data_IF_925347916568
#
_entry.id   IF_925347916568
#
_cell.length_a   1.000
_cell.length_b   1.000
_cell.length_c   1.000
_cell.angle_alpha   90.00
_cell.angle_beta   90.00
_cell.angle_gamma   90.00
#
_symmetry.space_group_name_H-M   'P 1'
#
loop_
_entity.id
_entity.type
_entity.pdbx_description
1 polymer ?
#
# COMPACT_ATOMS: atom_id res chain seq x y z
N UNK A 1 -3.62 21.76 -11.70
CA UNK A 1 -2.62 21.79 -12.63
C UNK A 1 -2.97 22.38 -13.98
N UNK A 2 -2.29 22.39 -14.79
CA UNK A 2 -2.83 22.52 -16.20
C UNK A 2 -1.91 21.18 -16.85
N UNK A 3 -2.49 20.31 -18.03
CA UNK A 3 -1.74 19.29 -18.73
C UNK A 3 -0.18 19.70 -18.99
N UNK A 4 0.12 20.96 -19.20
CA UNK A 4 1.93 20.89 -18.97
C UNK A 4 2.59 20.47 -18.11
N UNK A 5 1.89 21.22 -17.00
CA UNK A 5 2.25 21.15 -15.47
C UNK A 5 2.40 19.62 -14.81
N UNK A 6 1.47 19.11 -15.35
CA UNK A 6 1.48 17.52 -14.85
C UNK A 6 2.54 16.43 -16.18
N UNK A 7 2.65 17.00 -17.22
CA UNK A 7 3.30 16.26 -17.69
C UNK A 7 4.21 16.63 -17.15
N UNK A 8 5.06 18.14 -16.77
CA UNK A 8 6.85 17.63 -16.14
C UNK A 8 6.91 17.03 -15.04
N UNK A 9 5.65 17.32 -14.01
CA UNK A 9 6.01 16.50 -12.82
C UNK A 9 6.24 14.88 -13.21
N UNK A 10 5.21 14.68 -14.03
CA UNK A 10 5.37 13.02 -13.98
C UNK A 10 6.84 12.78 -14.31
N UNK A 11 7.43 13.63 -15.53
CA UNK A 11 9.13 12.90 -16.08
C UNK A 11 10.04 13.52 -15.29
N UNK A 12 9.51 14.52 -14.13
CA UNK A 12 10.52 14.61 -13.29
C UNK A 12 10.00 13.30 -11.81
N UNK A 13 9.17 13.28 -11.62
CA UNK A 13 8.68 11.59 -11.07
C UNK A 13 9.77 10.82 -11.05
N UNK A 14 9.39 10.33 -12.92
CA UNK A 14 9.71 8.97 -13.60
C UNK A 14 11.51 9.27 -13.66
N UNK A 15 11.84 10.13 -13.52
CA UNK A 15 13.56 10.46 -14.07
C UNK A 15 14.26 10.00 -12.06
N UNK A 16 12.90 10.23 -11.25
CA UNK A 16 13.80 10.23 -9.51
C UNK A 16 13.75 8.83 -9.52
N UNK A 17 12.37 8.16 -9.39
CA UNK A 17 12.31 6.67 -9.43
C UNK A 17 13.45 6.22 -10.29
N UNK A 18 13.75 6.46 -11.31
CA UNK A 18 15.09 5.53 -12.05
C UNK A 18 16.40 5.79 -11.13
N UNK A 19 16.44 7.46 -11.28
CA UNK A 19 17.67 7.55 -10.42
C UNK A 19 17.57 6.79 -9.12
N UNK A 20 16.47 5.97 -8.64
CA UNK A 20 16.84 5.27 -7.50
C UNK A 20 16.76 3.49 -7.59
N UNK A 21 16.72 3.16 -8.75
CA UNK A 21 16.76 1.99 -9.68
C UNK A 21 15.50 0.94 -9.73
N UNK A 22 14.45 1.85 -9.52
CA UNK A 22 13.06 1.50 -10.13
C UNK A 22 12.93 1.59 -12.16
N UNK A 23 13.43 0.96 -12.63
CA UNK A 23 13.62 0.20 -14.16
C UNK A 23 12.42 0.45 -14.59
N UNK A 24 12.50 1.16 -16.19
CA UNK A 24 11.40 0.78 -16.46
C UNK A 24 9.74 0.53 -16.73
N UNK A 25 8.80 1.70 -16.23
CA UNK A 25 7.51 1.34 -16.55
C UNK A 25 7.80 0.90 -18.25
N UNK A 26 7.20 0.48 -18.57
CA UNK A 26 6.06 -0.29 -19.91
C UNK A 26 5.60 0.93 -20.65
N UNK A 27 5.82 1.22 -21.48
CA UNK A 27 5.20 2.48 -22.43
C UNK A 27 3.43 2.43 -22.40
N UNK A 28 3.24 1.56 -21.93
CA UNK A 28 1.62 1.27 -21.49
C UNK A 28 1.15 1.38 -20.23
N UNK A 29 2.37 1.15 -19.26
CA UNK A 29 1.96 1.30 -18.00
C UNK A 29 1.97 2.68 -17.77
N UNK A 30 3.36 3.45 -18.31
CA UNK A 30 3.48 5.57 -18.36
C UNK A 30 1.97 5.82 -18.66
N UNK A 31 1.62 5.62 -19.99
CA UNK A 31 0.23 5.98 -20.72
C UNK A 31 -1.02 5.80 -19.67
N UNK A 32 -0.85 4.69 -19.34
CA UNK A 32 -2.10 4.32 -17.91
C UNK A 32 -2.01 5.18 -16.59
N UNK A 33 -0.64 5.06 -16.49
CA UNK A 33 -0.83 5.91 -15.08
C UNK A 33 -1.01 7.58 -15.15
N UNK A 34 0.11 8.62 -16.30
CA UNK A 34 -0.62 9.61 -16.59
C UNK A 34 -1.80 10.14 -16.58
N UNK A 35 -2.84 9.00 -17.06
CA UNK A 35 -4.29 9.01 -17.74
C UNK A 35 -4.90 9.44 -16.47
N UNK A 36 -4.24 8.22 -15.68
CA UNK A 36 -5.34 8.37 -14.07
C UNK A 36 -4.86 9.38 -13.58
N UNK A 37 -3.50 10.14 -13.23
CA UNK A 37 -3.28 10.89 -12.43
C UNK A 37 -3.95 12.13 -13.05
N UNK A 38 -4.25 12.57 -14.57
CA UNK A 38 -4.98 13.10 -15.22
C UNK A 38 -6.41 13.20 -14.62
N UNK A 39 -6.98 12.51 -14.80
CA UNK A 39 -8.56 12.02 -14.49
C UNK A 39 -8.66 12.27 -12.96
N UNK A 40 -8.01 11.86 -12.06
CA UNK A 40 -8.02 12.07 -10.62
C UNK A 40 -7.96 13.67 -10.63
N UNK A 41 -7.02 14.10 -10.87
CA UNK A 41 -6.66 15.64 -10.72
C UNK A 41 -7.64 16.52 -11.45
N UNK A 42 -8.50 16.50 -12.40
CA UNK A 42 -10.10 16.52 -13.17
C UNK A 42 -10.75 16.38 -12.28
N UNK A 43 -11.09 15.04 -11.75
CA UNK A 43 -12.46 15.19 -11.10
C UNK A 43 -11.93 15.22 -9.54
N UNK A 44 -11.32 15.09 -8.84
CA UNK A 44 -11.14 14.54 -7.45
C UNK A 44 -10.37 15.59 -6.84
N UNK A 45 -9.38 16.49 -7.83
CA UNK A 45 -8.27 17.19 -7.28
C UNK A 45 -9.06 18.45 -6.43
N UNK A 46 -10.03 19.26 -7.04
CA UNK A 46 -10.22 20.45 -6.16
C UNK A 46 -11.35 20.09 -4.94
N UNK A 47 -11.76 19.31 -4.70
CA UNK A 47 -12.28 18.52 -3.90
C UNK A 47 -11.45 18.16 -2.57
N UNK A 48 -9.99 17.17 -2.78
CA UNK A 48 -9.50 16.34 -1.94
C UNK A 48 -8.18 17.72 -1.70
N UNK A 49 -7.76 18.44 -2.39
CA UNK A 49 -6.42 18.76 -2.12
C UNK A 49 -6.97 19.84 -1.10
N UNK A 50 -7.78 20.70 -1.13
CA UNK A 50 -8.30 21.75 0.31
C UNK A 50 -8.09 21.05 1.24
N UNK A 51 -8.50 19.71 1.74
CA UNK A 51 -8.64 19.30 2.90
C UNK A 51 -7.45 18.52 3.08
N UNK A 52 -6.19 18.04 2.24
CA UNK A 52 -4.61 17.84 2.60
C UNK A 52 -4.42 18.27 3.97
N UNK A 53 -4.09 17.55 4.94
CA UNK A 53 -2.91 18.55 5.67
C UNK A 53 -1.50 17.81 5.64
N UNK A 54 -1.26 16.25 4.95
CA UNK A 54 0.23 15.66 5.23
C UNK A 54 -0.29 15.09 4.18
N UNK A 55 1.14 14.36 3.02
CA UNK A 55 1.16 13.68 2.39
C UNK A 55 3.02 12.84 2.66
N UNK A 56 2.41 11.47 2.57
CA UNK A 56 3.95 10.79 2.85
C UNK A 56 4.19 10.65 3.92
N UNK A 57 2.84 10.71 5.49
CA UNK A 57 3.37 10.58 6.98
C UNK A 57 3.37 9.88 7.41
N UNK A 58 4.97 10.16 7.80
CA UNK A 58 5.94 8.96 8.21
C UNK A 58 5.18 8.69 9.69
N UNK A 59 4.86 7.75 10.11
CA UNK A 59 4.91 6.59 12.15
C UNK A 59 5.96 5.94 12.27
N UNK A 60 5.79 5.85 13.35
CA UNK A 60 7.31 5.18 13.87
C UNK A 60 6.50 4.80 15.61
N UNK A 61 6.96 3.60 15.49
CA UNK A 61 6.97 2.93 17.12
C UNK A 61 8.62 2.26 17.63
N UNK A 62 8.90 2.92 18.25
CA UNK A 62 9.72 1.53 19.00
C UNK A 62 9.37 0.61 20.02
N UNK A 63 9.43 -0.73 19.57
CA UNK A 63 9.23 -1.77 20.06
C UNK A 63 10.16 -2.49 20.52
N UNK A 64 9.77 -3.52 21.52
CA UNK A 64 11.03 -4.73 21.97
C UNK A 64 10.19 -5.99 21.95
N UNK A 65 11.16 -7.06 21.72
CA UNK A 65 10.62 -8.53 21.70
C UNK A 65 10.96 -9.09 22.92
N UNK A 66 10.05 -10.01 23.42
CA UNK A 66 10.24 -10.90 24.62
C UNK A 66 11.64 -11.27 24.39
N UNK A 67 12.58 -11.07 24.27
CA UNK A 67 13.96 -11.45 24.55
C UNK A 67 14.68 -9.97 24.54
N UNK A 68 14.37 -9.02 24.30
CA UNK A 68 14.94 -7.76 24.83
C UNK A 68 15.59 -7.04 23.64
N UNK A 69 14.96 -7.51 22.23
CA UNK A 69 15.81 -6.85 21.10
C UNK A 69 14.93 -5.89 21.22
N UNK A 70 15.03 -4.61 20.92
CA UNK A 70 14.50 -3.28 20.50
C UNK A 70 15.02 -3.24 18.62
N UNK A 71 13.29 -3.18 18.47
CA UNK A 71 12.81 -2.91 16.83
C UNK A 71 12.30 -1.30 16.61
N UNK A 72 12.36 -0.60 15.46
CA UNK A 72 11.61 0.45 14.88
C UNK A 72 10.66 -0.44 13.95
N UNK A 73 9.50 -0.39 14.22
CA UNK A 73 7.90 -0.33 13.08
C UNK A 73 8.14 0.91 12.35
N UNK A 74 8.10 0.91 11.46
CA UNK A 74 8.34 2.39 10.49
C UNK A 74 6.58 2.16 9.63
N UNK A 75 5.73 3.20 9.30
CA UNK A 75 5.15 3.02 8.33
C UNK A 75 4.76 4.38 7.57
N UNK A 76 4.25 4.50 6.52
CA UNK A 76 4.16 5.49 5.48
C UNK A 76 2.88 5.61 5.12
N UNK A 77 1.97 6.49 5.24
CA UNK A 77 0.55 6.83 5.24
C UNK A 77 0.48 7.80 3.99
N UNK A 78 -0.02 7.43 2.94
CA UNK A 78 0.09 8.02 2.06
C UNK A 78 -0.51 9.87 1.66
N UNK A 79 -1.44 9.98 2.45
CA UNK A 79 -2.38 11.31 2.44
C UNK A 79 -3.59 11.24 4.46
N UNK A 80 -2.90 12.10 4.43
CA UNK A 80 -4.12 12.34 5.74
C UNK A 80 -4.84 14.19 5.28
N UNK A 81 -6.38 13.31 5.49
CA UNK A 81 -7.25 14.55 5.10
C UNK A 81 -7.95 15.27 6.24
N UNK A 82 -8.38 16.16 6.47
CA UNK A 82 -10.02 16.64 7.66
C UNK A 82 -10.58 17.61 6.48
N UNK A 83 -11.58 17.19 7.31
CA UNK A 83 -13.25 18.01 6.48
C UNK A 83 -12.64 19.46 5.78
N UNK A 84 -12.82 20.19 6.70
CA UNK A 84 -11.56 21.95 6.44
C UNK A 84 -10.69 22.13 7.30
N UNK A 85 -9.54 21.91 7.23
CA UNK A 85 -8.35 23.02 8.30
C UNK A 85 -8.90 24.09 8.74
N UNK A 86 -8.98 24.36 10.00
CA UNK A 86 -8.99 25.58 10.26
C UNK A 86 -7.31 26.56 10.35
N UNK A 87 -6.67 27.50 8.85
CA UNK A 87 -5.71 27.93 9.13
C UNK A 87 -5.24 28.45 10.21
N UNK A 88 -4.00 27.55 11.19
CA UNK A 88 -3.26 28.00 11.76
C UNK A 88 -4.17 27.61 13.17
N UNK A 89 -5.18 26.52 13.34
CA UNK A 89 -5.51 26.00 14.58
C UNK A 89 -4.60 24.71 14.57
N UNK A 90 -4.17 24.13 15.74
CA UNK A 90 -4.03 22.92 16.18
C UNK A 90 -4.64 22.14 15.71
N UNK A 91 -3.97 20.93 14.98
CA UNK A 91 -4.68 19.84 13.91
C UNK A 91 -5.09 18.60 15.25
N UNK A 92 -6.95 18.57 14.82
CA UNK A 92 -7.03 17.36 15.31
C UNK A 92 -7.57 16.15 15.21
N UNK A 93 -6.27 15.56 15.11
CA UNK A 93 -6.34 14.06 14.71
C UNK A 93 -7.69 13.05 14.94
N UNK A 94 -8.30 13.20 15.58
CA UNK A 94 -9.67 12.73 15.81
C UNK A 94 -10.29 12.75 14.35
N UNK A 95 -10.21 14.14 14.03
CA UNK A 95 -11.00 14.43 12.83
C UNK A 95 -10.68 13.95 11.47
N UNK A 96 -9.20 13.49 11.77
CA UNK A 96 -8.27 13.14 10.13
C UNK A 96 -8.99 12.16 9.79
N UNK A 97 -8.75 11.46 8.08
CA UNK A 97 -8.89 10.74 7.67
C UNK A 97 -7.60 10.02 7.06
N UNK A 98 -7.38 8.88 7.24
CA UNK A 98 -5.83 8.71 6.41
C UNK A 98 -6.24 7.73 5.34
N UNK A 99 -5.60 7.52 4.54
CA UNK A 99 -5.65 7.43 3.28
C UNK A 99 -3.82 6.58 2.33
N UNK A 100 -4.84 5.40 1.49
CA UNK A 100 -3.61 4.85 1.63
C UNK A 100 -3.96 4.26 0.38
N UNK A 101 -2.82 4.48 -1.31
CA UNK A 101 -3.65 4.76 -2.37
C UNK A 101 -3.34 3.54 -3.41
N UNK A 102 -4.02 2.93 -3.70
CA UNK A 102 -3.57 1.35 -4.29
C UNK A 102 -3.72 1.62 -6.18
N UNK A 103 -2.56 1.73 -6.58
CA UNK A 103 -3.08 0.98 -8.32
C UNK A 103 -3.66 0.56 -9.15
N UNK A 104 -4.20 -0.29 -8.63
CA UNK A 104 -4.95 -2.00 -8.64
C UNK A 104 -6.61 -1.28 -8.60
N UNK A 105 -7.54 -2.15 -9.42
CA UNK A 105 -8.94 -1.73 -8.99
C UNK A 105 -9.32 -2.11 -7.56
N UNK A 106 -10.21 -1.51 -7.20
CA UNK A 106 -11.18 -2.48 -6.32
C UNK A 106 -11.81 -3.28 -6.45
N UNK A 107 -12.49 -3.74 -7.19
CA UNK A 107 -13.43 -5.08 -7.99
C UNK A 107 -12.08 -6.34 -8.55
N UNK A 108 -10.92 -6.10 -8.56
CA UNK A 108 -10.11 -7.03 -8.92
C UNK A 108 -9.21 -7.67 -7.37
N UNK A 109 -9.44 -6.54 -6.26
CA UNK A 109 -9.05 -6.77 -4.84
C UNK A 109 -10.32 -7.67 -4.20
N UNK A 110 -11.27 -6.55 -4.55
CA UNK A 110 -12.18 -7.71 -3.69
C UNK A 110 -12.87 -8.93 -4.00
N UNK A 111 -12.75 -9.27 -5.25
CA UNK A 111 -12.78 -10.70 -6.22
C UNK A 111 -11.86 -11.38 -5.35
N UNK A 112 -10.45 -10.68 -4.41
CA UNK A 112 -9.41 -11.69 -4.19
C UNK A 112 -9.66 -11.69 -2.30
N UNK A 113 -9.75 -12.85 -1.73
CA UNK A 113 -9.81 -12.37 -0.14
C UNK A 113 -8.61 -12.47 0.49
N UNK A 114 -7.56 -12.65 -0.17
CA UNK A 114 -6.13 -12.90 0.49
C UNK A 114 -5.73 -11.59 0.51
N UNK A 115 -5.85 -10.91 -0.75
CA UNK A 115 -5.14 -9.55 -1.28
C UNK A 115 -6.19 -8.32 -0.26
N UNK A 116 -7.17 -8.66 -0.26
CA UNK A 116 -8.52 -7.77 0.54
C UNK A 116 -8.07 -7.55 1.90
N UNK A 117 -7.83 -9.30 2.78
CA UNK A 117 -7.50 -9.16 3.86
C UNK A 117 -5.74 -8.36 4.74
N UNK A 118 -5.05 -8.87 3.39
CA UNK A 118 -3.39 -8.02 3.35
C UNK A 118 -3.37 -6.47 3.60
N UNK A 119 -4.11 -5.44 2.54
CA UNK A 119 -4.59 -4.06 2.61
C UNK A 119 -5.29 -3.82 3.97
N UNK A 120 -6.34 -4.72 4.39
CA UNK A 120 -6.97 -4.25 5.28
C UNK A 120 -5.80 -4.53 7.00
N UNK A 121 -5.38 -5.65 7.09
CA UNK A 121 -4.38 -5.86 8.12
C UNK A 121 -3.22 -4.49 8.10
N UNK A 122 -2.61 -4.24 6.83
CA UNK A 122 -1.75 -3.47 6.60
C UNK A 122 -2.01 -2.22 7.24
N UNK A 123 -3.75 -1.48 6.76
CA UNK A 123 -4.00 -0.08 7.48
C UNK A 123 -4.66 -0.04 8.63
N UNK A 124 -4.75 -0.97 9.02
CA UNK A 124 -4.99 -1.70 10.70
C UNK A 124 -3.90 -1.19 11.39
N UNK A 125 -2.72 -1.95 11.14
CA UNK A 125 -1.46 -1.55 11.68
C UNK A 125 -1.20 0.14 11.46
N UNK A 126 -1.56 1.10 10.22
CA UNK A 126 -0.57 2.11 10.16
C UNK A 126 -2.14 3.13 11.06
N UNK A 127 -3.33 2.57 11.33
CA UNK A 127 -4.20 3.06 12.35
C UNK A 127 -3.68 2.71 13.58
N UNK A 128 -2.80 1.24 14.08
CA UNK A 128 -2.16 1.82 15.21
C UNK A 128 -0.94 2.49 15.60
N UNK A 129 -0.24 2.64 14.39
CA UNK A 129 0.73 3.53 14.51
C UNK A 129 0.19 5.12 14.78
N UNK A 130 -1.09 5.55 14.23
CA UNK A 130 -0.92 6.39 14.12
C UNK A 130 -1.88 7.08 15.36
N UNK A 131 -2.13 6.27 15.96
CA UNK A 131 -2.50 6.03 17.77
C UNK A 131 -1.64 6.45 18.36
N UNK A 132 -0.62 5.47 18.28
CA UNK A 132 0.57 5.54 19.20
C UNK A 132 0.94 6.91 18.79
N UNK A 133 1.15 7.75 17.42
CA UNK A 133 2.30 9.32 17.26
C UNK A 133 1.15 9.88 17.73
N UNK A 134 0.03 9.97 18.04
CA UNK A 134 -1.04 11.09 17.90
C UNK A 134 -2.15 11.40 19.11
N UNK A 135 -1.86 10.24 19.70
CA UNK A 135 -2.42 9.93 20.87
C UNK A 135 -3.68 9.37 20.93
N UNK A 136 -4.49 9.83 19.33
CA UNK A 136 -6.09 9.24 19.25
C UNK A 136 -5.77 8.57 18.06
N UNK A 137 -7.10 7.88 17.21
CA UNK A 137 -7.08 7.42 16.34
C UNK A 137 -8.04 8.48 15.53
N UNK A 138 -7.62 7.99 13.91
CA UNK A 138 -8.44 8.29 13.11
C UNK A 138 -9.79 8.28 13.13
N UNK A 139 -10.24 9.25 12.40
CA UNK A 139 -11.83 8.86 12.36
C UNK A 139 -12.44 8.09 11.37
N UNK A 140 -11.39 7.83 10.29
CA UNK A 140 -11.96 7.09 8.78
C UNK A 140 -10.29 6.74 8.56
N UNK A 141 -10.03 5.16 8.15
CA UNK A 141 -8.53 4.88 7.23
C UNK A 141 -9.52 4.38 5.90
N UNK A 142 -8.79 4.83 5.01
CA UNK A 142 -9.76 4.79 3.95
C UNK A 142 -8.36 3.85 2.37
N UNK A 143 -8.77 2.52 1.60
CA UNK A 143 -7.91 2.34 0.61
C UNK A 143 -8.50 3.47 -0.63
N UNK A 144 -7.32 3.61 -1.69
CA UNK A 144 -8.26 4.76 -2.88
C UNK A 144 -7.49 3.62 -3.53
N UNK A 145 -8.43 2.91 -4.47
CA UNK A 145 -8.00 2.21 -5.74
C UNK A 145 -7.67 3.07 -6.66
N UNK A 146 -7.18 3.85 -7.07
CA UNK A 146 -7.14 4.69 -7.96
C UNK A 146 -6.93 4.08 -9.56
N UNK A 147 -6.64 2.92 -9.81
CA UNK A 147 -6.66 2.15 -10.92
C UNK A 147 -8.43 2.16 -11.31
N UNK A 148 -9.34 2.27 -10.50
CA UNK A 148 -10.58 2.02 -10.22
C UNK A 148 -10.99 3.43 -11.48
N UNK A 149 -10.44 4.41 -11.42
CA UNK A 149 -10.63 5.48 -12.18
C UNK A 149 -11.06 5.24 -14.01
N UNK A 150 -10.07 4.30 -14.26
CA UNK A 150 -9.75 3.93 -15.62
C UNK A 150 -9.73 2.23 -15.60
N UNK A 151 -11.12 1.57 -15.54
CA UNK A 151 -11.23 0.07 -15.74
C UNK A 151 -11.37 -0.12 -17.09
N UNK A 152 -10.36 -1.54 -17.14
CA UNK A 152 -10.61 -1.73 -18.59
C UNK A 152 -11.74 -2.14 -18.99
N UNK A 153 -12.58 -2.39 -18.47
CA UNK A 153 -13.96 -2.73 -18.96
C UNK A 153 -14.92 -1.33 -19.47
N UNK A 154 -15.13 -0.86 -20.75
CA UNK A 154 -15.41 0.11 -21.40
C UNK A 154 -16.56 0.68 -20.95
N UNK A 155 -17.78 -0.17 -20.54
CA UNK A 155 -18.92 0.29 -20.00
C UNK A 155 -18.84 0.93 -18.59
N UNK A 156 -18.39 0.63 -17.58
CA UNK A 156 -17.58 0.98 -16.51
C UNK A 156 -16.60 2.34 -16.87
N UNK A 157 -15.91 2.44 -17.44
CA UNK A 157 -15.03 3.14 -17.73
C UNK A 157 -15.95 4.83 -18.05
N UNK A 158 -16.84 4.00 -19.51
CA UNK A 158 -17.64 5.52 -19.57
C UNK A 158 -18.41 6.08 -18.33
N UNK A 159 -19.94 5.09 -17.66
CA UNK A 159 -19.66 5.12 -16.46
C UNK A 159 -19.18 6.10 -15.05
N UNK A 160 -18.05 5.81 -14.97
CA UNK A 160 -16.92 6.79 -14.11
C UNK A 160 -16.33 8.33 -14.90
N UNK A 161 -16.61 8.30 -15.92
CA UNK A 161 -16.03 9.38 -16.82
C UNK A 161 -17.33 10.21 -16.89
N UNK A 162 -18.41 9.74 -16.40
CA UNK A 162 -19.75 10.54 -16.65
C UNK A 162 -20.20 11.10 -15.45
N UNK A 163 -19.90 10.49 -14.24
CA UNK A 163 -19.95 11.19 -13.12
C UNK A 163 -19.05 12.37 -13.04
N UNK A 164 -20.17 13.58 -12.34
CA UNK A 164 -19.34 15.25 -12.34
C UNK A 164 -19.39 15.21 -10.61
N UNK A 165 -19.86 14.54 -9.30
CA UNK A 165 -20.11 14.99 -8.49
C UNK A 165 -18.78 13.88 -7.60
N UNK A 166 -17.90 14.69 -7.35
CA UNK A 166 -16.49 14.02 -6.44
C UNK A 166 -16.89 12.76 -5.62
N UNK A 167 -17.95 12.79 -4.82
CA UNK A 167 -18.38 11.73 -3.62
C UNK A 167 -18.82 10.40 -4.19
N UNK A 168 -19.67 10.47 -5.40
CA UNK A 168 -19.21 9.60 -6.33
C UNK A 168 -18.80 8.90 -7.09
N UNK A 169 -17.58 9.83 -7.11
CA UNK A 169 -16.17 9.13 -7.56
C UNK A 169 -15.96 8.29 -6.51
N UNK A 170 -15.48 9.11 -5.34
CA UNK A 170 -14.82 8.65 -4.42
C UNK A 170 -15.93 6.80 -3.81
N UNK A 171 -16.82 7.31 -3.88
CA UNK A 171 -18.04 5.25 -3.60
C UNK A 171 -17.61 4.16 -4.24
N UNK A 172 -16.80 4.84 -5.37
CA UNK A 172 -16.50 3.50 -6.55
C UNK A 172 -15.25 3.40 -6.50
N UNK A 173 -14.62 4.19 -5.69
CA UNK A 173 -12.86 3.77 -5.75
C UNK A 173 -12.23 3.39 -4.33
N UNK A 174 -13.02 4.15 -3.20
CA UNK A 174 -12.85 4.08 -1.90
C UNK A 174 -13.33 2.77 -1.40
N UNK A 175 -12.57 1.82 -0.62
CA UNK A 175 -13.08 0.94 0.55
C UNK A 175 -12.71 1.58 2.05
N UNK A 176 -13.27 1.45 2.74
CA UNK A 176 -13.48 1.72 4.16
C UNK A 176 -13.14 0.46 4.74
N UNK A 177 -11.81 0.96 6.12
CA UNK A 177 -11.39 -0.55 6.64
C UNK A 177 -12.00 -0.10 7.69
N UNK A 178 -12.54 -1.45 8.36
CA UNK A 178 -12.96 -1.40 9.50
C UNK A 178 -12.58 -1.07 10.78
N UNK A 179 -13.32 -0.16 11.65
CA UNK A 179 -12.45 0.22 12.72
C UNK A 179 -12.97 -0.16 14.17
N UNK A 180 -12.55 -1.53 14.18
CA UNK A 180 -12.64 -2.15 15.36
C UNK A 180 -11.56 -2.30 15.93
N UNK A 181 -10.85 -1.36 17.51
CA UNK A 181 -10.07 -1.52 18.18
C UNK A 181 -9.69 -3.13 18.46
N UNK A 182 -10.34 -3.89 18.74
CA UNK A 182 -9.85 -5.28 18.87
C UNK A 182 -9.17 -5.60 17.59
N UNK A 183 -9.55 -5.82 16.43
CA UNK A 183 -9.33 -6.19 15.29
C UNK A 183 -7.84 -5.47 14.67
N UNK A 184 -7.56 -3.94 15.40
CA UNK A 184 -6.47 -3.18 15.07
C UNK A 184 -5.39 -3.61 16.01
N UNK A 185 -5.83 -3.61 17.01
CA UNK A 185 -4.99 -4.56 18.24
C UNK A 185 -4.27 -5.58 17.82
N UNK A 186 -5.62 -6.68 17.30
CA UNK A 186 -4.73 -7.71 16.60
C UNK A 186 -4.11 -8.08 15.58
N UNK A 187 -4.11 -6.78 14.78
CA UNK A 187 -3.18 -6.98 13.80
C UNK A 187 -2.11 -6.30 14.10
N UNK A 188 -2.18 -5.33 14.94
CA UNK A 188 -0.57 -4.90 15.41
C UNK A 188 0.18 -6.02 16.09
N UNK A 189 -0.06 -6.55 16.97
CA UNK A 189 -0.24 -7.65 18.20
C UNK A 189 0.28 -8.92 16.81
N UNK A 190 -0.16 -9.40 16.27
CA UNK A 190 0.13 -10.19 15.12
C UNK A 190 1.54 -9.69 14.43
N UNK A 191 2.07 -8.41 13.82
CA UNK A 191 3.06 -8.09 13.58
C UNK A 191 4.15 -8.13 14.46
N UNK A 192 3.93 -7.58 16.15
CA UNK A 192 4.80 -8.07 17.27
C UNK A 192 4.86 -9.72 17.09
N UNK A 193 4.38 -10.17 17.51
CA UNK A 193 4.60 -11.76 17.45
C UNK A 193 5.50 -12.37 16.09
N UNK A 194 5.32 -11.54 14.57
CA UNK A 194 5.91 -12.12 13.58
C UNK A 194 7.49 -11.48 13.69
N UNK A 195 7.98 -10.39 14.79
CA UNK A 195 9.09 -9.71 14.70
C UNK A 195 9.81 -10.54 15.35
N UNK A 196 9.29 -10.90 17.24
CA UNK A 196 9.40 -12.26 18.09
C UNK A 196 10.00 -13.50 17.40
N UNK A 197 8.72 -13.90 16.80
CA UNK A 197 9.43 -14.93 15.30
C UNK A 197 10.66 -15.07 14.75
N UNK A 198 10.65 -13.96 14.23
CA UNK A 198 11.93 -13.51 13.40
C UNK A 198 13.50 -13.46 14.19
N UNK A 199 13.19 -13.06 15.34
CA UNK A 199 14.17 -12.59 16.04
C UNK A 199 14.87 -14.02 16.89
N UNK A 200 13.50 -14.95 17.32
CA UNK A 200 14.10 -16.10 17.58
C UNK A 200 14.76 -16.99 16.31
N UNK A 201 13.97 -16.26 14.72
CA UNK A 201 14.62 -17.74 14.05
C UNK A 201 16.23 -17.48 13.86
N UNK A 202 16.54 -15.95 14.27
CA UNK A 202 17.79 -15.15 14.20
C UNK A 202 18.72 -16.00 15.02
N UNK A 203 18.43 -16.29 15.78
CA UNK A 203 19.33 -16.81 17.35
C UNK A 203 19.51 -18.29 17.14
N UNK A 204 19.04 -18.86 15.76
CA UNK A 204 18.92 -20.50 16.07
C UNK A 204 20.19 -20.95 15.13
N UNK A 205 21.28 -21.71 15.23
CA UNK A 205 22.18 -22.19 14.59
C UNK A 205 22.19 -22.58 13.13
N UNK A 206 22.71 -22.09 12.22
CA UNK A 206 22.01 -22.05 10.53
C UNK A 206 22.09 -23.19 10.15
N UNK A 207 21.83 -23.95 10.57
CA UNK A 207 21.71 -25.62 9.93
C UNK A 207 19.95 -25.84 10.49
N UNK A 208 19.55 -25.37 11.65
CA UNK A 208 17.75 -25.26 11.99
C UNK A 208 16.99 -24.05 11.46
N UNK A 209 18.09 -22.80 11.04
CA UNK A 209 17.48 -22.10 10.40
C UNK A 209 16.24 -22.14 9.36
N UNK A 210 15.41 -21.08 9.56
CA UNK A 210 13.89 -21.13 8.22
C UNK A 210 14.51 -21.16 7.28
N UNK A 211 14.74 -22.44 6.29
CA UNK A 211 15.38 -22.82 4.91
C UNK A 211 14.20 -21.86 4.36
N UNK A 212 15.37 -21.61 3.12
CA UNK A 212 14.36 -21.04 1.91
C UNK A 212 13.83 -22.49 1.07
N UNK A 213 12.70 -22.27 0.49
CA UNK A 213 11.54 -23.04 -0.21
C UNK A 213 12.65 -23.91 -0.91
N UNK A 214 12.44 -25.07 -0.97
CA UNK A 214 13.32 -26.20 -2.11
C UNK A 214 12.10 -27.31 -2.78
N UNK A 215 12.44 -27.53 -3.73
CA UNK A 215 11.55 -28.50 -3.99
C UNK A 215 10.88 -29.71 -3.11
N UNK A 216 11.71 -30.10 -1.94
CA UNK A 216 11.87 -31.12 -1.02
C UNK A 216 10.33 -30.34 -0.42
N UNK A 217 10.75 -29.46 0.32
CA UNK A 217 9.83 -28.58 1.49
C UNK A 217 8.65 -27.75 0.80
N UNK A 218 9.21 -27.55 -0.08
CA UNK A 218 7.97 -26.53 -1.13
C UNK A 218 6.24 -27.42 -0.77
N UNK A 219 6.25 -28.68 -0.77
CA UNK A 219 5.57 -29.79 -1.01
C UNK A 219 4.61 -29.32 0.42
N UNK A 220 4.89 -29.28 1.21
CA UNK A 220 4.70 -28.78 2.94
C UNK A 220 4.02 -27.42 3.05
N UNK A 221 4.64 -26.52 1.99
CA UNK A 221 3.77 -25.34 2.15
C UNK A 221 3.81 -25.09 0.61
N UNK A 222 2.66 -24.92 -0.08
CA UNK A 222 2.47 -24.58 -1.48
C UNK A 222 1.97 -23.22 -1.17
N UNK A 223 2.97 -22.22 -2.21
CA UNK A 223 2.92 -21.02 -2.50
C UNK A 223 2.30 -21.00 -3.33
N UNK A 224 1.23 -20.14 -4.15
CA UNK A 224 0.33 -19.68 -5.08
C UNK A 224 1.34 -19.60 -5.99
N UNK A 225 0.85 -20.32 -7.35
CA UNK A 225 1.93 -19.71 -8.57
C UNK A 225 2.14 -18.63 -8.85
N UNK A 226 0.99 -17.83 -8.52
CA UNK A 226 1.07 -16.05 -9.22
C UNK A 226 2.13 -15.44 -8.06
N UNK A 227 2.37 -16.19 -6.62
CA UNK A 227 3.50 -15.31 -5.35
C UNK A 227 4.85 -15.83 -6.04
N UNK A 228 5.29 -16.94 -6.79
CA UNK A 228 6.28 -17.19 -7.84
C UNK A 228 6.59 -16.66 -8.86
N UNK A 229 5.49 -16.11 -9.51
CA UNK A 229 6.00 -15.03 -10.80
C UNK A 229 6.09 -13.80 -10.68
N UNK A 230 5.65 -13.12 -9.44
CA UNK A 230 5.86 -11.70 -8.91
C UNK A 230 6.53 -11.43 -7.84
N UNK A 231 7.65 -12.64 -7.29
CA UNK A 231 8.60 -12.86 -5.98
C UNK A 231 9.60 -12.18 -6.74
N UNK A 232 10.48 -10.77 -6.21
CA UNK A 232 11.65 -10.74 -6.81
C UNK A 232 12.90 -11.51 -6.55
N UNK A 233 12.61 -12.11 -5.09
CA UNK A 233 13.89 -13.00 -4.92
C UNK A 233 14.08 -14.46 -5.65
N UNK A 234 12.88 -14.48 -6.45
CA UNK A 234 12.77 -15.81 -7.25
C UNK A 234 14.36 -16.07 -8.30
N UNK A 235 14.44 -15.38 -8.48
CA UNK A 235 16.48 -15.03 -9.22
C UNK A 235 17.06 -15.93 -8.52
N UNK A 236 16.96 -15.50 -7.07
CA UNK A 236 17.89 -16.32 -6.41
C UNK A 236 17.17 -17.65 -5.43
N UNK A 237 16.13 -17.71 -5.87
CA UNK A 237 15.23 -18.93 -4.93
C UNK A 237 15.85 -20.56 -6.22
N UNK A 238 15.88 -21.33 -4.84
CA UNK A 238 16.05 -22.80 -5.23
C UNK A 238 15.34 -23.19 -5.32
N UNK A 239 14.09 -23.07 -5.59
CA UNK A 239 12.43 -23.76 -6.14
C UNK A 239 11.86 -22.59 -6.85
N UNK A 240 12.29 -22.69 -8.43
CA UNK A 240 11.65 -21.50 -8.79
C UNK A 240 10.25 -21.93 -9.61
N UNK A 241 9.17 -22.27 -8.86
CA UNK A 241 7.80 -23.34 -9.20
C UNK A 241 7.63 -22.23 -10.08
N UNK A 242 8.07 -21.93 -11.71
CA UNK A 242 7.38 -21.30 -12.26
C UNK A 242 8.46 -21.56 -13.84
N UNK A 243 8.90 -22.48 -14.11
CA UNK A 243 9.56 -22.58 -15.41
C UNK A 243 10.67 -21.43 -15.70
N UNK A 244 11.38 -20.37 -15.20
CA UNK A 244 12.28 -19.31 -15.23
C UNK A 244 13.66 -19.37 -15.23
N UNK A 245 14.30 -19.23 -16.59
CA UNK A 245 15.39 -19.88 -16.31
C UNK A 245 16.59 -18.97 -15.38
N UNK A 246 17.51 -19.91 -14.31
CA UNK A 246 17.90 -18.95 -13.71
C UNK A 246 18.97 -17.81 -14.47
N UNK A 247 19.41 -16.84 -13.82
CA UNK A 247 20.31 -15.89 -14.79
C UNK A 247 21.92 -16.35 -14.58
N UNK A 248 22.07 -17.11 -15.94
CA UNK A 248 23.87 -17.67 -15.98
C UNK A 248 24.19 -16.24 -16.16
N UNK A 249 25.04 -16.17 -14.93
CA UNK A 249 26.00 -15.07 -14.54
C UNK A 249 27.02 -15.63 -16.00
N UNK A 250 27.76 -14.50 -16.43
CA UNK A 250 28.87 -13.83 -17.65
C UNK A 250 29.61 -13.95 -16.72
#
# INVERSE_FOLDING_TARGET
PNPLQLGNAFVNIENSLRARGILNLSRGLRTRAFNLTQIFNKKLGSFIYPKVLDTEHTLEHMGQTQNDIRYLMHGVVDLITEEIPELGAPIDYSNCVIWDYKGGSKEKVERSPSQTLNYDFQLQTYVKLFQNKNGTFPREANLIFVGSLFPENLARRNEILSLEDPRQILERIVRRVEFNPTVIDQAFNFFEETIDMIELEHNRAYNEQWRPLTLENGAEHPTPSNMCETCELRWSCENPNGNFPLRSFI
#
